data_IF_363391925059
#
_entry.id   IF_363391925059
#
_cell.length_a   1.000
_cell.length_b   1.000
_cell.length_c   1.000
_cell.angle_alpha   90.00
_cell.angle_beta   90.00
_cell.angle_gamma   90.00
#
_symmetry.space_group_name_H-M   'P 1'
#
loop_
_entity.id
_entity.type
_entity.pdbx_description
1 polymer ?
#
# COMPACT_ATOMS: atom_id res chain seq x y z
N UNK A 1 -2.00 -24.20 -29.19
CA UNK A 1 -1.93 -24.38 -27.59
C UNK A 1 -0.59 -23.20 -27.47
N UNK A 2 0.30 -23.09 -28.61
CA UNK A 2 1.18 -21.91 -28.16
C UNK A 2 0.77 -20.64 -27.52
N UNK A 3 -0.61 -20.45 -27.90
CA UNK A 3 -0.95 -18.82 -27.12
C UNK A 3 -1.02 -19.05 -25.46
N UNK A 4 -1.77 -20.05 -25.40
CA UNK A 4 -1.80 -20.13 -23.90
C UNK A 4 -0.60 -20.38 -23.32
N UNK A 5 0.20 -20.86 -24.01
CA UNK A 5 1.77 -20.98 -23.13
C UNK A 5 2.22 -19.79 -23.11
N UNK A 6 2.25 -18.73 -24.09
CA UNK A 6 2.80 -17.53 -23.89
C UNK A 6 1.63 -16.73 -22.63
N UNK A 7 0.95 -16.48 -22.53
CA UNK A 7 -0.02 -15.92 -21.42
C UNK A 7 0.62 -16.33 -20.49
N UNK A 8 0.48 -17.45 -20.02
CA UNK A 8 1.23 -18.29 -18.99
C UNK A 8 2.47 -17.61 -18.65
N UNK A 9 3.70 -17.97 -19.31
CA UNK A 9 4.74 -16.94 -19.39
C UNK A 9 5.05 -15.68 -18.79
N UNK A 10 4.03 -14.67 -19.67
CA UNK A 10 3.76 -13.26 -19.72
C UNK A 10 3.31 -12.98 -17.96
N UNK A 11 1.98 -13.52 -17.54
CA UNK A 11 1.72 -13.70 -16.05
C UNK A 11 2.93 -13.57 -15.51
N UNK A 12 3.85 -15.01 -15.56
CA UNK A 12 4.85 -15.37 -14.40
C UNK A 12 5.77 -14.67 -14.62
N UNK A 13 6.43 -13.90 -15.65
CA UNK A 13 7.11 -12.60 -15.59
C UNK A 13 6.65 -10.97 -15.30
N UNK A 14 5.42 -10.98 -15.31
CA UNK A 14 5.06 -9.62 -14.27
C UNK A 14 5.16 -9.94 -12.97
N UNK A 15 4.79 -11.19 -12.59
CA UNK A 15 4.61 -11.61 -10.75
C UNK A 15 6.10 -11.67 -10.58
N UNK A 16 6.68 -11.91 -11.12
CA UNK A 16 8.62 -11.68 -10.95
C UNK A 16 9.04 -10.28 -10.84
N UNK A 17 8.57 -9.81 -11.56
CA UNK A 17 8.97 -7.79 -11.95
C UNK A 17 8.40 -7.52 -10.71
N UNK A 18 7.09 -7.59 -10.44
CA UNK A 18 6.57 -7.17 -9.24
C UNK A 18 7.06 -7.48 -8.15
N UNK A 19 7.65 -8.24 -7.55
CA UNK A 19 8.58 -8.65 -6.70
C UNK A 19 9.72 -7.41 -6.51
N UNK A 20 10.95 -7.50 -8.07
CA UNK A 20 11.54 -6.26 -7.76
C UNK A 20 11.76 -5.22 -7.88
N UNK A 21 10.19 -4.57 -7.89
CA UNK A 21 9.74 -3.23 -8.47
C UNK A 21 8.98 -2.58 -6.75
N UNK A 22 9.27 -3.65 -5.63
CA UNK A 22 8.95 -3.31 -4.17
C UNK A 22 9.39 -1.85 -3.38
N UNK A 23 10.08 -1.38 -3.89
CA UNK A 23 11.44 -0.50 -3.39
C UNK A 23 11.22 0.86 -3.76
N UNK A 24 10.01 1.35 -4.37
CA UNK A 24 10.16 2.55 -4.67
C UNK A 24 8.97 3.10 -3.57
N UNK A 25 9.26 4.53 -3.25
CA UNK A 25 8.17 5.21 -2.15
C UNK A 25 7.04 5.73 -2.71
N UNK A 26 6.36 4.60 -3.13
CA UNK A 26 5.04 5.34 -4.40
C UNK A 26 4.50 6.02 -3.14
N UNK A 27 3.55 6.80 -3.52
CA UNK A 27 2.58 7.81 -2.58
C UNK A 27 1.85 7.55 -2.56
N UNK A 28 1.06 7.17 -1.48
CA UNK A 28 -0.30 6.89 -1.09
C UNK A 28 -1.43 6.92 -1.92
N UNK A 29 -1.26 8.30 -2.98
CA UNK A 29 -1.79 8.00 -4.24
C UNK A 29 -2.11 6.41 -5.07
N UNK A 30 -0.59 6.71 -5.73
CA UNK A 30 0.03 5.70 -6.42
C UNK A 30 -0.33 4.28 -5.78
N UNK A 31 0.23 3.74 -4.30
CA UNK A 31 -0.03 2.68 -3.72
C UNK A 31 -1.64 2.63 -3.90
N UNK A 32 -2.52 3.38 -3.41
CA UNK A 32 -4.22 3.16 -3.56
C UNK A 32 -4.60 2.93 -4.82
N UNK A 33 -4.16 3.78 -5.99
CA UNK A 33 -4.81 3.73 -7.20
C UNK A 33 -3.98 2.11 -7.58
N UNK A 34 -2.70 2.16 -7.57
CA UNK A 34 -1.51 0.37 -7.68
C UNK A 34 -2.33 -0.19 -7.46
N UNK A 35 -2.54 -0.47 -5.95
CA UNK A 35 -3.65 -1.60 -5.76
C UNK A 35 -4.65 -2.01 -5.86
N UNK A 36 -5.52 -0.80 -5.77
CA UNK A 36 -6.60 -1.16 -6.36
C UNK A 36 -7.34 -1.11 -8.18
N UNK A 37 -5.96 -0.78 -8.91
CA UNK A 37 -5.69 -1.11 -10.53
C UNK A 37 -5.15 -2.73 -10.26
N UNK A 38 -4.25 -3.08 -9.61
CA UNK A 38 -4.77 -3.92 -9.76
C UNK A 38 -4.89 -5.51 -8.99
N UNK A 39 -5.46 -5.10 -7.91
CA UNK A 39 -6.06 -5.83 -6.90
C UNK A 39 -7.71 -6.19 -7.89
N UNK A 40 -8.36 -4.87 -9.01
CA UNK A 40 -9.35 -4.98 -9.15
C UNK A 40 -9.10 -5.67 -10.34
N UNK A 41 -8.33 -5.44 -11.65
CA UNK A 41 -7.59 -6.35 -12.38
C UNK A 41 -7.54 -7.70 -12.33
N UNK A 42 -7.01 -8.34 -11.40
CA UNK A 42 -6.20 -9.64 -10.93
C UNK A 42 -8.15 -9.92 -10.46
N UNK A 43 -8.88 -9.64 -9.64
CA UNK A 43 -10.19 -10.10 -9.24
C UNK A 43 -11.15 -10.20 -10.59
N UNK A 44 -11.76 -9.37 -11.48
CA UNK A 44 -11.84 -9.19 -12.82
C UNK A 44 -11.11 -10.29 -14.00
N UNK A 45 -10.47 -10.54 -13.90
CA UNK A 45 -9.18 -11.42 -14.84
C UNK A 45 -9.78 -12.39 -14.80
N UNK A 46 -9.99 -13.20 -12.54
CA UNK A 46 -10.61 -14.60 -12.45
C UNK A 46 -11.77 -14.71 -12.65
N UNK A 47 -12.46 -13.48 -12.33
CA UNK A 47 -14.31 -13.38 -12.83
C UNK A 47 -14.43 -13.50 -14.17
N UNK A 48 -13.75 -12.56 -15.26
CA UNK A 48 -13.77 -12.66 -16.47
C UNK A 48 -13.85 -14.45 -17.04
N UNK A 49 -12.69 -14.69 -16.06
CA UNK A 49 -11.91 -16.05 -16.91
C UNK A 49 -13.03 -17.04 -16.88
N UNK A 50 -13.80 -16.89 -16.10
CA UNK A 50 -15.03 -18.22 -16.11
C UNK A 50 -15.67 -18.26 -16.70
N UNK A 51 -16.15 -16.89 -17.67
CA UNK A 51 -17.23 -16.76 -18.37
C UNK A 51 -16.25 -16.60 -19.90
N UNK A 52 -14.89 -16.78 -19.68
CA UNK A 52 -14.55 -17.00 -20.83
C UNK A 52 -14.04 -15.65 -21.48
N UNK A 53 -13.66 -14.53 -20.59
CA UNK A 53 -13.63 -13.17 -21.12
C UNK A 53 -12.69 -12.50 -20.05
N UNK A 54 -11.54 -13.04 -19.81
CA UNK A 54 -10.27 -12.92 -19.01
C UNK A 54 -9.53 -11.66 -19.24
N UNK A 55 -9.16 -11.26 -20.34
CA UNK A 55 -9.20 -10.11 -20.97
C UNK A 55 -10.20 -8.93 -20.34
N UNK A 56 -11.40 -9.02 -21.27
CA UNK A 56 -12.23 -8.10 -20.81
C UNK A 56 -12.73 -7.78 -19.11
N UNK A 57 -12.92 -8.60 -18.57
CA UNK A 57 -12.45 -8.93 -16.95
C UNK A 57 -11.82 -8.00 -16.56
N UNK A 58 -10.48 -8.36 -16.96
CA UNK A 58 -9.17 -7.61 -16.08
C UNK A 58 -9.14 -6.02 -16.71
N UNK A 59 -10.00 -5.56 -17.36
CA UNK A 59 -9.65 -4.15 -17.89
C UNK A 59 -10.61 -3.59 -17.49
N UNK A 60 -12.15 -4.24 -17.19
CA UNK A 60 -12.92 -3.76 -16.55
C UNK A 60 -13.05 -3.51 -14.87
N UNK A 61 -12.02 -4.50 -14.49
CA UNK A 61 -11.56 -4.68 -12.95
C UNK A 61 -10.63 -4.12 -12.79
N UNK A 62 -9.46 -3.75 -13.92
CA UNK A 62 -8.64 -2.66 -13.74
C UNK A 62 -9.40 -1.25 -13.40
N UNK A 63 -9.48 -0.87 -14.56
CA UNK A 63 -10.43 0.43 -15.14
C UNK A 63 -11.48 1.09 -13.36
N UNK A 64 -12.45 0.11 -13.22
CA UNK A 64 -13.11 0.31 -11.90
C UNK A 64 -11.97 0.59 -10.60
N UNK A 65 -11.15 -1.15 -10.61
CA UNK A 65 -10.21 -0.14 -9.63
C UNK A 65 -9.55 0.64 -8.89
N UNK A 66 -9.05 0.93 -10.94
CA UNK A 66 -8.21 2.29 -10.35
C UNK A 66 -9.18 3.53 -10.12
N UNK A 67 -10.33 3.60 -10.86
CA UNK A 67 -11.46 4.98 -10.58
C UNK A 67 -11.60 4.90 -8.84
N UNK A 68 -12.19 3.75 -8.49
CA UNK A 68 -12.49 3.82 -6.71
C UNK A 68 -10.91 3.93 -6.61
N UNK A 69 -9.88 3.13 -6.69
CA UNK A 69 -8.38 3.28 -5.93
C UNK A 69 -8.42 4.94 -5.53
N UNK A 70 -7.92 6.04 -7.02
CA UNK A 70 -8.02 6.58 -7.21
C UNK A 70 -8.66 7.93 -6.22
N UNK A 71 -9.62 7.56 -5.73
CA UNK A 71 -10.61 8.51 -5.19
C UNK A 71 -10.63 8.14 -3.78
N UNK A 72 -10.62 6.81 -3.64
CA UNK A 72 -10.30 6.18 -1.93
C UNK A 72 -8.35 7.55 -1.38
N UNK A 73 -7.97 6.74 -2.63
CA UNK A 73 -6.39 7.62 -2.67
C UNK A 73 -6.06 8.65 -1.93
N UNK A 74 -7.02 9.68 -2.74
CA UNK A 74 -7.11 11.30 -1.92
C UNK A 74 -7.46 11.17 -0.38
N UNK A 75 -8.32 11.30 -0.29
CA UNK A 75 -8.53 10.82 1.42
C UNK A 75 -7.46 10.31 2.31
N UNK A 76 -6.81 9.27 2.00
CA UNK A 76 -5.84 8.57 2.84
C UNK A 76 -4.21 9.48 2.53
N UNK A 77 -4.04 9.86 1.69
CA UNK A 77 -3.18 11.12 1.10
C UNK A 77 -3.14 11.97 2.45
N UNK A 78 -4.50 13.32 2.25
CA UNK A 78 -4.57 13.47 3.31
C UNK A 78 -4.58 13.60 4.86
N UNK A 79 -4.93 12.33 5.01
CA UNK A 79 -4.36 11.51 6.96
C UNK A 79 -3.32 11.45 7.07
N UNK A 80 -2.60 10.45 6.05
CA UNK A 80 -1.06 10.11 6.12
C UNK A 80 -0.47 11.72 6.59
N UNK A 81 -0.52 12.53 5.50
CA UNK A 81 0.46 14.15 5.87
C UNK A 81 -0.06 14.76 7.47
N UNK A 82 -1.17 14.31 8.00
CA UNK A 82 -2.00 14.82 9.30
C UNK A 82 -0.82 13.78 10.50
N UNK A 83 -1.03 12.40 9.44
CA UNK A 83 -0.77 11.24 10.96
C UNK A 83 1.32 11.77 10.92
N UNK A 84 2.08 12.03 9.85
CA UNK A 84 3.81 12.24 9.77
C UNK A 84 3.78 13.83 10.69
N UNK A 85 2.73 14.91 10.38
CA UNK A 85 2.99 15.94 11.40
C UNK A 85 2.73 15.66 12.79
N UNK A 86 1.78 14.64 13.27
CA UNK A 86 1.38 14.24 14.60
C UNK A 86 2.64 13.51 14.84
N UNK A 87 3.03 12.33 14.54
CA UNK A 87 4.25 11.48 14.37
C UNK A 87 5.50 12.23 15.34
N UNK A 88 5.45 13.85 14.32
CA UNK A 88 7.01 14.72 14.23
C UNK A 88 6.94 15.63 15.84
N UNK A 89 5.32 15.64 15.96
CA UNK A 89 5.06 16.08 17.00
C UNK A 89 5.38 14.95 18.26
N UNK A 90 4.93 14.12 18.42
CA UNK A 90 4.84 13.21 19.14
C UNK A 90 6.69 12.40 19.69
N UNK A 91 7.08 12.43 18.66
CA UNK A 91 8.78 12.41 18.36
C UNK A 91 9.29 13.57 18.78
N UNK A 92 8.96 14.65 19.07
CA UNK A 92 9.64 15.95 20.07
C UNK A 92 8.85 15.73 21.55
N UNK A 93 7.65 15.77 21.50
CA UNK A 93 7.52 15.85 23.39
C UNK A 93 7.84 13.97 24.20
N UNK A 94 8.26 13.53 23.31
CA UNK A 94 9.14 11.69 23.91
C UNK A 94 10.17 12.50 24.35
N UNK A 95 11.23 13.32 23.83
CA UNK A 95 12.40 13.73 24.15
C UNK A 95 12.10 14.33 25.83
N UNK A 96 11.28 15.26 26.05
CA UNK A 96 11.29 16.11 27.56
C UNK A 96 10.39 14.84 27.91
N UNK A 97 9.68 13.82 28.01
CA UNK A 97 9.05 13.14 28.77
C UNK A 97 10.38 12.08 29.16
N UNK A 98 11.13 11.68 28.46
CA UNK A 98 12.81 11.12 28.67
C UNK A 98 13.22 11.44 29.43
N UNK A 99 13.05 12.67 29.39
CA UNK A 99 13.98 14.01 30.50
C UNK A 99 13.73 13.75 32.09
N UNK A 100 11.93 14.00 32.37
CA UNK A 100 11.57 13.88 33.27
C UNK A 100 11.63 12.38 33.80
N UNK A 101 11.25 11.28 33.12
CA UNK A 101 11.77 9.77 33.13
C UNK A 101 12.60 9.66 34.22
N UNK A 102 13.83 9.81 33.74
CA UNK A 102 15.13 10.14 34.48
C UNK A 102 15.77 10.51 35.81
N UNK A 103 15.14 12.01 35.46
CA UNK A 103 14.94 12.66 36.79
C UNK A 103 13.91 12.09 37.57
N UNK A 104 12.71 11.47 37.70
CA UNK A 104 12.29 10.88 38.66
C UNK A 104 12.59 9.90 38.66
N UNK A 105 13.19 9.01 38.08
CA UNK A 105 13.75 7.42 38.24
C UNK A 105 15.38 7.59 39.29
N UNK A 106 15.93 8.45 38.97
CA UNK A 106 16.90 9.11 39.94
C UNK A 106 16.81 9.72 41.01
N UNK A 107 15.20 10.74 41.63
CA UNK A 107 14.57 10.61 42.75
C UNK A 107 14.56 9.51 43.69
N UNK A 108 13.66 8.55 43.33
CA UNK A 108 13.31 7.35 43.65
C UNK A 108 14.36 6.01 43.89
N UNK A 109 15.70 6.79 43.13
CA UNK A 109 16.57 5.52 43.78
C UNK A 109 17.22 6.05 45.02
N UNK A 110 17.58 7.48 44.57
CA UNK A 110 17.74 8.20 46.28
C UNK A 110 16.90 8.18 47.64
N UNK A 111 15.93 7.65 47.05
CA UNK A 111 15.17 7.50 48.86
C UNK A 111 14.66 6.23 49.45
N UNK A 112 15.56 5.42 48.65
CA UNK A 112 16.11 3.73 49.52
C UNK A 112 17.15 3.60 50.28
#
# INVERSE_FOLDING_TARGET
>A
MIRKSALTYFALIVFVTSLLGCSAPLTTREKGAGIGALGGAAAGGIIGSTVGHAGAGAAIGGLLGLGAGALIGDQLQGQEMKQDEQQQRIGQEQREIDRQRREIQGLKQGEY
#
